data_IF_533300828512
#
_entry.id   IF_533300828512
#
_cell.length_a   1.000
_cell.length_b   1.000
_cell.length_c   1.000
_cell.angle_alpha   90.00
_cell.angle_beta   90.00
_cell.angle_gamma   90.00
#
_symmetry.space_group_name_H-M   'P 1'
#
loop_
_entity.id
_entity.type
_entity.pdbx_description
1 polymer ?
#
# COMPACT_ATOMS: atom_id res chain seq x y z
N UNK A 1 -11.94 -16.88 -10.70
CA UNK A 1 -11.94 -15.04 -10.56
C UNK A 1 -11.45 -14.80 -8.78
N UNK A 2 -11.77 -15.50 -7.94
CA UNK A 2 -11.76 -14.98 -6.53
C UNK A 2 -10.21 -15.56 -5.78
N UNK A 3 -9.50 -16.40 -6.60
CA UNK A 3 -8.20 -16.38 -6.50
C UNK A 3 -7.10 -15.53 -6.77
N UNK A 4 -7.99 -14.57 -7.93
CA UNK A 4 -6.93 -13.64 -8.43
C UNK A 4 -7.38 -12.66 -7.31
N UNK A 5 -8.44 -11.72 -7.14
CA UNK A 5 -8.61 -11.06 -6.09
C UNK A 5 -7.81 -11.04 -4.73
N UNK A 6 -7.61 -12.42 -4.07
CA UNK A 6 -7.05 -12.36 -3.43
C UNK A 6 -5.63 -11.97 -3.76
N UNK A 7 -4.50 -12.68 -4.71
CA UNK A 7 -3.28 -11.72 -5.23
C UNK A 7 -3.13 -10.90 -4.93
N UNK A 8 -4.26 -9.72 -5.37
CA UNK A 8 -4.22 -8.36 -6.30
C UNK A 8 -3.94 -8.10 -4.38
N UNK A 9 -5.18 -8.27 -3.43
CA UNK A 9 -4.74 -7.69 -2.26
C UNK A 9 -3.74 -7.97 -1.72
N UNK A 10 -3.05 -9.22 -1.51
CA UNK A 10 -1.41 -9.53 -1.14
C UNK A 10 -0.84 -8.75 -1.48
N UNK A 11 -0.36 -8.49 -3.00
CA UNK A 11 0.11 -7.55 -3.39
C UNK A 11 0.05 -5.62 -3.52
N UNK A 12 -0.95 -5.71 -2.66
CA UNK A 12 -1.60 -4.77 -2.16
C UNK A 12 -1.20 -4.37 -0.81
N UNK A 13 -0.87 -5.18 -0.09
CA UNK A 13 -0.23 -5.18 1.47
C UNK A 13 1.51 -5.03 0.97
N UNK A 14 1.74 -5.88 0.10
CA UNK A 14 3.11 -5.36 0.29
C UNK A 14 3.22 -4.01 -0.88
N UNK A 15 2.42 -3.44 -1.07
CA UNK A 15 2.88 -1.96 -1.37
C UNK A 15 2.61 -1.38 -0.42
N UNK A 16 1.64 -1.45 0.50
CA UNK A 16 1.74 -0.93 1.83
C UNK A 16 2.37 -0.62 2.62
N UNK A 17 3.25 -2.03 3.14
CA UNK A 17 4.54 -2.04 3.51
C UNK A 17 5.53 -1.09 2.96
N UNK A 18 5.57 -0.86 1.46
CA UNK A 18 6.55 -0.32 1.49
C UNK A 18 6.81 0.98 0.88
N UNK A 19 5.03 1.59 1.06
CA UNK A 19 4.83 2.88 0.96
C UNK A 19 4.77 3.37 2.44
N UNK A 20 5.04 2.54 3.04
CA UNK A 20 4.82 3.30 4.94
C UNK A 20 6.61 2.93 5.29
N UNK A 21 7.30 2.34 4.34
CA UNK A 21 8.65 2.09 5.34
C UNK A 21 9.00 3.79 4.01
N UNK A 22 8.91 4.15 2.68
CA UNK A 22 9.49 5.31 2.25
C UNK A 22 8.65 6.19 2.88
N UNK A 23 7.61 6.18 3.57
CA UNK A 23 6.52 7.52 3.96
C UNK A 23 6.87 7.67 5.06
N UNK A 24 7.77 6.16 6.50
CA UNK A 24 8.69 7.10 7.32
C UNK A 24 9.99 7.46 7.11
N UNK A 25 10.66 6.92 5.92
CA UNK A 25 12.14 7.21 5.80
C UNK A 25 11.82 9.27 5.36
N UNK A 26 11.33 9.02 4.72
CA UNK A 26 10.37 10.99 4.29
C UNK A 26 10.28 11.72 5.82
N UNK A 27 9.87 11.15 5.97
CA UNK A 27 9.70 11.67 7.56
C UNK A 27 10.50 12.13 8.65
N UNK A 28 11.57 11.06 8.67
CA UNK A 28 12.39 11.46 9.33
C UNK A 28 13.93 11.74 8.81
N UNK A 29 14.09 11.10 7.29
CA UNK A 29 14.89 12.10 6.66
C UNK A 29 14.33 13.16 5.45
N UNK A 30 14.36 14.12 5.60
CA UNK A 30 13.95 15.19 4.84
C UNK A 30 14.27 15.30 3.46
N UNK A 31 16.14 15.38 3.82
CA UNK A 31 17.13 14.81 2.76
C UNK A 31 16.42 14.26 1.21
N UNK A 32 16.02 13.10 2.24
CA UNK A 32 15.25 12.19 0.77
C UNK A 32 14.68 12.59 -0.17
N UNK A 33 13.59 13.56 0.42
CA UNK A 33 12.32 14.01 -0.27
C UNK A 33 12.77 14.64 -1.95
N UNK A 34 13.96 15.33 -1.61
CA UNK A 34 14.26 15.65 -2.54
C UNK A 34 14.89 15.00 -3.76
N UNK A 35 15.12 13.86 -3.92
CA UNK A 35 15.38 12.48 -4.60
C UNK A 35 13.81 11.96 -5.20
N UNK A 36 12.85 12.24 -4.57
CA UNK A 36 11.86 11.81 -5.39
C UNK A 36 10.90 12.80 -6.22
N UNK A 37 10.37 12.54 -7.38
CA UNK A 37 9.86 13.13 -8.28
C UNK A 37 8.44 13.49 -7.19
N UNK A 38 7.97 14.55 -7.82
CA UNK A 38 6.71 15.50 -6.87
C UNK A 38 5.96 14.81 -7.38
N UNK A 39 5.55 13.96 -8.54
CA UNK A 39 4.31 13.01 -8.79
C UNK A 39 3.93 11.96 -7.92
N UNK A 40 4.97 11.58 -7.79
CA UNK A 40 5.17 10.08 -6.21
C UNK A 40 5.31 10.64 -5.34
N UNK A 41 5.42 11.71 -4.59
CA UNK A 41 5.72 12.45 -3.49
C UNK A 41 4.02 12.25 -2.66
N UNK A 42 2.44 12.12 -3.81
CA UNK A 42 0.98 12.09 -3.05
C UNK A 42 1.02 10.45 -2.49
N UNK A 43 1.69 9.49 -3.12
CA UNK A 43 1.00 8.27 -3.20
C UNK A 43 2.26 7.68 -1.92
N UNK A 44 3.24 8.08 -1.91
CA UNK A 44 4.46 7.90 -1.11
C UNK A 44 4.41 8.27 0.34
N UNK A 45 2.98 8.76 0.49
CA UNK A 45 2.91 8.57 1.95
C UNK A 45 2.86 7.78 3.36
N UNK A 46 2.84 8.11 4.49
CA UNK A 46 2.06 6.94 5.83
C UNK A 46 0.21 7.28 5.41
N UNK A 47 0.11 8.67 4.75
CA UNK A 47 -1.44 8.17 4.74
C UNK A 47 -1.58 6.90 3.72
N UNK A 48 -1.02 7.39 2.57
CA UNK A 48 -1.02 6.38 1.27
C UNK A 48 -0.71 5.02 1.46
N UNK A 49 -0.21 4.00 2.42
CA UNK A 49 -0.26 3.02 2.96
C UNK A 49 -1.14 2.98 3.67
N UNK A 50 -1.82 3.53 4.33
CA UNK A 50 -3.15 3.06 4.91
C UNK A 50 -4.42 3.00 3.87
N UNK A 51 -4.46 3.04 3.43
CA UNK A 51 -5.03 3.24 2.00
C UNK A 51 -4.76 1.75 0.76
N UNK A 52 -3.61 1.90 0.88
CA UNK A 52 -3.40 0.14 0.02
C UNK A 52 -2.83 -1.26 1.10
N UNK A 53 -3.13 -1.04 2.46
CA UNK A 53 -3.20 -1.98 3.51
C UNK A 53 -5.20 -1.95 3.53
N UNK A 54 -5.58 -1.06 3.59
CA UNK A 54 -7.35 -1.03 3.10
C UNK A 54 -7.93 -2.37 2.29
N UNK A 55 -7.11 -1.62 0.85
CA UNK A 55 -7.54 -2.23 -0.42
C UNK A 55 -7.30 -3.26 -0.12
N UNK A 56 -6.05 -3.85 -0.08
CA UNK A 56 -5.23 -5.44 0.34
C UNK A 56 -6.06 -6.14 1.12
N UNK A 57 -6.73 -5.72 2.66
CA UNK A 57 -7.81 -6.63 2.98
C UNK A 57 -8.57 -6.78 2.62
N UNK A 58 -9.50 -5.71 2.21
CA UNK A 58 -10.94 -6.29 1.14
C UNK A 58 -10.63 -6.66 0.22
N UNK A 59 -9.49 -7.12 -0.44
CA UNK A 59 -9.84 -7.77 -1.77
C UNK A 59 -9.30 -9.65 -1.23
N UNK A 60 -8.84 -9.64 -0.21
CA UNK A 60 -8.39 -10.99 0.52
C UNK A 60 -9.95 -11.08 1.59
N UNK A 61 -10.52 -10.14 2.43
CA UNK A 61 -11.53 -10.85 3.13
C UNK A 61 -13.12 -11.18 2.12
N UNK A 62 -13.25 -10.35 1.48
CA UNK A 62 -14.13 -10.45 0.61
C UNK A 62 -14.88 -11.70 -0.20
N UNK A 63 -13.23 -11.77 -0.75
CA UNK A 63 -13.76 -13.41 -1.51
C UNK A 63 -13.58 -14.35 -0.68
N UNK A 64 -12.82 -14.48 0.64
CA UNK A 64 -12.74 -15.31 1.46
C UNK A 64 -14.43 -15.47 2.13
N UNK A 65 -14.66 -14.13 2.48
CA UNK A 65 -16.64 -14.35 2.75
C UNK A 65 -17.40 -15.50 1.66
N UNK A 66 -17.02 -14.97 0.55
CA UNK A 66 -17.85 -15.35 -0.21
C UNK A 66 -17.46 -17.13 -0.74
N UNK A 67 -16.40 -17.39 -0.63
CA UNK A 67 -15.95 -19.24 -0.58
C UNK A 67 -16.91 -19.58 0.52
N UNK A 68 -17.60 -19.53 1.74
CA UNK A 68 -17.87 -19.90 2.37
C UNK A 68 -19.35 -20.49 2.44
#
# INVERSE_FOLDING_TARGET
MLAFLQVIGILSLLSAISVLIIGLVRHFFPSVDELIPDSFKKALTVQASVYYAAIGAVLIIVPYLLQR
#
